data_IF_346900312866
#
_entry.id   IF_346900312866
#
_cell.length_a   1.000
_cell.length_b   1.000
_cell.length_c   1.000
_cell.angle_alpha   90.00
_cell.angle_beta   90.00
_cell.angle_gamma   90.00
#
_symmetry.space_group_name_H-M   'P 1'
#
loop_
_entity.id
_entity.type
_entity.pdbx_description
1 polymer ?
#
# COMPACT_ATOMS: atom_id res chain seq x y z
N UNK A 1 65.18 38.79 50.77
CA UNK A 1 63.95 38.12 49.86
C UNK A 1 63.02 39.43 49.31
N UNK A 2 62.90 38.53 47.86
CA UNK A 2 61.39 38.93 47.25
C UNK A 2 61.61 38.39 45.90
N UNK A 3 60.85 37.62 45.84
CA UNK A 3 61.25 36.57 44.59
C UNK A 3 60.32 37.32 43.10
N UNK A 4 61.12 36.66 42.08
CA UNK A 4 60.50 37.24 40.46
C UNK A 4 60.22 36.01 40.01
N UNK A 5 58.84 36.03 39.60
CA UNK A 5 57.81 35.56 38.93
C UNK A 5 58.00 35.66 37.56
N UNK A 6 58.16 34.18 36.74
CA UNK A 6 58.12 33.99 35.34
C UNK A 6 57.11 33.79 35.01
N UNK A 7 56.37 34.59 34.13
CA UNK A 7 55.39 33.90 33.22
C UNK A 7 55.09 32.89 32.11
N UNK A 8 54.60 32.23 32.19
CA UNK A 8 54.59 30.80 31.68
C UNK A 8 53.56 30.89 30.40
N UNK A 9 53.78 31.35 29.14
CA UNK A 9 52.53 31.40 27.93
C UNK A 9 52.35 30.19 27.87
N UNK A 10 50.76 29.43 27.67
CA UNK A 10 50.39 27.86 27.47
C UNK A 10 49.68 28.48 25.96
N UNK A 11 50.55 27.94 25.26
CA UNK A 11 49.90 27.98 23.51
C UNK A 11 48.97 26.87 23.80
N UNK A 12 47.48 26.65 23.41
CA UNK A 12 46.67 26.36 22.80
C UNK A 12 46.26 25.76 21.41
N UNK A 13 46.87 25.05 21.52
CA UNK A 13 46.74 24.23 19.73
C UNK A 13 45.38 23.71 19.53
N UNK A 14 44.52 24.25 18.84
CA UNK A 14 43.34 24.08 18.44
C UNK A 14 43.73 23.12 17.19
N UNK A 15 43.13 21.83 17.06
CA UNK A 15 43.30 21.38 16.33
C UNK A 15 41.51 21.42 15.83
N UNK A 16 41.08 22.02 15.03
CA UNK A 16 39.80 21.57 14.35
C UNK A 16 39.41 20.50 13.37
N UNK A 17 39.19 19.30 14.28
CA UNK A 17 38.65 17.78 13.65
C UNK A 17 37.67 18.23 12.48
N UNK A 18 37.84 18.34 11.09
CA UNK A 18 36.56 18.59 10.40
C UNK A 18 36.15 17.46 10.21
N UNK A 19 34.96 17.46 10.53
CA UNK A 19 33.81 16.27 10.37
C UNK A 19 33.60 16.54 8.46
N UNK A 20 34.43 15.37 8.00
CA UNK A 20 33.32 15.43 6.35
C UNK A 20 32.29 14.81 6.93
N UNK A 21 30.79 15.61 6.89
CA UNK A 21 29.40 14.85 6.90
C UNK A 21 29.26 14.02 5.47
N UNK A 22 29.13 12.79 5.40
CA UNK A 22 28.74 12.05 4.30
C UNK A 22 27.94 12.62 4.02
N UNK A 23 27.03 13.43 3.06
CA UNK A 23 26.34 13.53 2.96
C UNK A 23 25.37 11.62 2.31
N UNK A 24 24.01 11.51 2.87
CA UNK A 24 23.84 9.69 2.55
C UNK A 24 23.62 10.13 0.92
N UNK A 25 24.20 8.93 -0.03
CA UNK A 25 23.68 9.10 -1.53
C UNK A 25 22.42 9.43 -1.07
N UNK A 26 21.81 10.28 -2.50
CA UNK A 26 20.32 10.39 -2.96
C UNK A 26 20.71 9.16 -4.11
N UNK A 27 19.44 8.19 -3.67
CA UNK A 27 19.28 7.26 -4.59
C UNK A 27 18.68 7.51 -6.04
N UNK A 28 20.08 6.65 -7.18
CA UNK A 28 19.57 7.55 -8.39
C UNK A 28 18.33 7.44 -9.01
N UNK A 29 17.14 7.65 -9.96
CA UNK A 29 16.28 7.43 -10.55
C UNK A 29 16.36 5.69 -11.28
N UNK A 30 17.77 5.22 -11.47
CA UNK A 30 18.02 3.66 -11.85
C UNK A 30 17.96 2.64 -10.52
N UNK A 31 18.55 2.82 -9.38
CA UNK A 31 18.04 2.21 -7.86
C UNK A 31 16.66 2.56 -7.32
N UNK A 32 16.13 4.01 -7.91
CA UNK A 32 14.45 3.84 -7.75
C UNK A 32 13.38 2.66 -8.45
N UNK A 33 14.20 2.49 -9.61
CA UNK A 33 13.81 1.61 -10.98
C UNK A 33 13.74 0.30 -10.42
N UNK A 34 15.01 0.18 -9.65
CA UNK A 34 15.45 -1.05 -9.37
C UNK A 34 14.65 -1.74 -8.35
N UNK A 35 14.47 -0.92 -7.72
CA UNK A 35 13.56 -1.07 -5.64
C UNK A 35 12.26 -1.42 -6.39
N UNK A 36 12.01 -0.74 -7.22
CA UNK A 36 10.36 -0.90 -7.40
C UNK A 36 10.03 -2.23 -7.82
N UNK A 37 11.13 -2.41 -9.48
CA UNK A 37 11.09 -3.72 -9.51
C UNK A 37 11.27 -4.67 -8.92
N UNK A 38 11.77 -4.48 -7.40
CA UNK A 38 11.95 -6.06 -6.65
C UNK A 38 10.53 -6.13 -5.77
N UNK A 39 9.83 -4.98 -5.36
CA UNK A 39 8.75 -5.00 -4.69
C UNK A 39 7.48 -5.37 -5.93
N UNK A 40 7.35 -5.03 -6.68
CA UNK A 40 6.67 -5.28 -7.68
C UNK A 40 6.77 -6.33 -8.99
N UNK A 41 7.22 -7.40 -8.53
CA UNK A 41 7.71 -8.93 -9.78
C UNK A 41 6.25 -8.80 -10.75
N UNK A 42 7.05 -8.80 -11.76
CA UNK A 42 6.22 -9.16 -13.20
C UNK A 42 5.64 -7.89 -13.75
N UNK A 43 5.75 -6.83 -13.61
CA UNK A 43 6.01 -5.62 -14.54
C UNK A 43 7.39 -5.15 -15.11
N UNK A 44 7.55 -5.02 -16.17
CA UNK A 44 8.94 -4.98 -16.93
C UNK A 44 9.39 -3.44 -16.73
N UNK A 45 10.73 -3.31 -16.76
CA UNK A 45 11.14 -1.49 -16.72
C UNK A 45 10.74 -0.64 -17.62
N UNK A 46 10.15 -1.08 -18.54
CA UNK A 46 9.71 -0.16 -19.83
C UNK A 46 8.29 0.16 -19.87
N UNK A 47 7.25 -0.77 -18.93
CA UNK A 47 6.35 -0.54 -18.34
C UNK A 47 5.88 0.61 -17.35
N UNK A 48 6.92 -0.17 -16.72
CA UNK A 48 7.03 1.22 -15.06
C UNK A 48 7.57 2.59 -16.03
N UNK A 49 8.59 2.88 -16.39
CA UNK A 49 9.07 3.99 -16.98
C UNK A 49 7.75 4.84 -17.93
N UNK A 50 7.17 4.15 -18.24
CA UNK A 50 5.94 4.57 -19.55
C UNK A 50 4.95 4.95 -18.63
N UNK A 51 4.41 4.46 -17.27
CA UNK A 51 3.44 4.24 -16.48
C UNK A 51 3.80 5.67 -15.79
N UNK A 52 5.42 5.54 -15.03
CA UNK A 52 5.73 7.41 -14.24
C UNK A 52 5.51 8.42 -15.44
N UNK A 53 6.03 8.33 -16.60
CA UNK A 53 5.95 9.32 -17.40
C UNK A 53 4.63 9.52 -17.94
N UNK A 54 3.87 8.63 -18.10
CA UNK A 54 2.14 9.16 -18.25
C UNK A 54 1.58 9.80 -16.88
N UNK A 55 1.64 9.48 -15.80
CA UNK A 55 1.75 10.08 -14.66
C UNK A 55 2.12 11.36 -14.10
N UNK A 56 3.43 11.26 -14.40
CA UNK A 56 4.21 12.69 -14.67
C UNK A 56 3.52 14.09 -15.48
N UNK A 57 3.03 13.42 -16.65
CA UNK A 57 2.16 14.33 -17.48
C UNK A 57 0.95 14.45 -17.42
N UNK A 58 0.23 13.73 -16.37
CA UNK A 58 -1.27 14.31 -16.30
C UNK A 58 -1.34 15.06 -14.83
N UNK A 59 -0.07 14.89 -13.88
CA UNK A 59 -0.09 15.60 -12.49
C UNK A 59 0.98 16.64 -13.04
N UNK A 60 1.62 17.41 -13.46
CA UNK A 60 2.47 18.37 -13.62
C UNK A 60 3.25 17.95 -12.61
N UNK A 61 4.25 16.51 -12.58
CA UNK A 61 5.67 16.50 -12.23
C UNK A 61 6.45 15.64 -12.96
N UNK A 62 7.67 15.47 -12.78
CA UNK A 62 8.62 14.88 -13.39
C UNK A 62 8.68 13.53 -13.04
N UNK A 63 9.17 12.85 -14.14
CA UNK A 63 9.33 10.97 -13.75
C UNK A 63 9.61 10.68 -12.84
N UNK A 64 11.06 11.00 -12.00
CA UNK A 64 11.98 10.55 -11.33
C UNK A 64 10.94 11.22 -9.86
N UNK A 65 10.24 12.48 -9.98
CA UNK A 65 9.50 12.65 -8.64
C UNK A 65 8.21 11.60 -8.73
N UNK A 66 7.60 10.87 -9.84
CA UNK A 66 6.44 9.73 -9.89
C UNK A 66 6.99 8.81 -9.28
N UNK A 67 8.78 8.50 -9.80
CA UNK A 67 9.07 7.06 -9.32
C UNK A 67 9.19 6.98 -7.37
N UNK A 68 9.80 8.21 -7.30
CA UNK A 68 10.51 8.44 -5.99
C UNK A 68 8.86 7.91 -4.99
N UNK A 69 7.85 9.21 -5.56
CA UNK A 69 6.41 8.72 -4.70
C UNK A 69 5.76 7.61 -4.93
N UNK A 70 5.84 6.77 -5.95
CA UNK A 70 5.58 5.07 -6.33
C UNK A 70 6.16 4.48 -4.98
N UNK A 71 7.74 4.59 -4.98
CA UNK A 71 8.34 3.60 -4.44
C UNK A 71 8.13 4.32 -2.43
N UNK A 72 7.92 5.65 -2.46
CA UNK A 72 7.75 5.37 -0.77
C UNK A 72 6.49 4.82 -1.04
N UNK A 73 5.40 5.12 -1.23
CA UNK A 73 3.99 4.68 -0.90
C UNK A 73 3.65 2.76 -0.76
N UNK A 74 4.68 2.17 -1.86
CA UNK A 74 5.14 1.11 -1.83
C UNK A 74 5.94 0.23 -0.33
N UNK A 75 6.59 0.99 -0.14
CA UNK A 75 6.94 0.44 1.38
C UNK A 75 6.67 1.14 2.27
N UNK A 76 5.60 1.91 1.92
CA UNK A 76 5.12 2.04 3.32
C UNK A 76 3.73 1.03 3.35
N UNK A 77 3.00 0.66 2.40
CA UNK A 77 1.75 -0.49 2.10
C UNK A 77 2.40 -1.27 2.45
N UNK A 78 3.75 -1.83 2.04
CA UNK A 78 4.94 -3.10 2.99
C UNK A 78 4.94 -3.09 4.43
N UNK A 79 5.58 -1.82 4.86
CA UNK A 79 5.45 -1.94 6.45
C UNK A 79 4.27 -1.98 6.60
N UNK A 80 2.82 -1.38 6.44
CA UNK A 80 1.91 -1.84 7.31
C UNK A 80 1.16 -2.96 7.03
N UNK A 81 1.64 -3.71 5.81
CA UNK A 81 1.17 -5.12 5.70
C UNK A 81 2.18 -6.30 6.68
N UNK A 82 3.52 -5.77 6.63
CA UNK A 82 3.94 -6.77 7.63
C UNK A 82 3.70 -6.34 9.40
N UNK A 83 3.51 -5.07 9.84
CA UNK A 83 2.89 -4.93 10.75
C UNK A 83 1.55 -5.58 11.11
N UNK A 84 0.52 -5.60 10.11
CA UNK A 84 -0.59 -5.77 10.44
C UNK A 84 -0.64 -7.87 10.66
N UNK A 85 0.40 -8.26 9.18
CA UNK A 85 0.82 -9.69 9.66
C UNK A 85 1.08 -9.95 11.43
N UNK A 86 2.04 -9.12 11.92
CA UNK A 86 2.98 -9.39 12.57
C UNK A 86 2.39 -9.24 13.97
N UNK A 87 1.58 -8.33 13.94
CA UNK A 87 0.68 -7.68 15.61
C UNK A 87 -0.39 -8.18 15.83
N UNK A 88 -0.56 -9.42 14.78
CA UNK A 88 -1.78 -10.56 14.86
C UNK A 88 -0.96 -12.06 16.11
N UNK A 89 0.54 -11.73 15.49
CA UNK A 89 1.46 -12.98 16.14
C UNK A 89 1.91 -12.62 17.48
N UNK A 90 1.22 -12.01 18.39
CA UNK A 90 1.45 -11.33 19.87
C UNK A 90 1.68 -12.79 20.64
N UNK A 91 1.70 -13.88 20.27
CA UNK A 91 2.32 -15.44 21.33
C UNK A 91 3.68 -15.40 20.49
N UNK A 92 4.81 -15.00 21.25
CA UNK A 92 5.92 -15.33 21.22
C UNK A 92 6.99 -14.50 20.16
N UNK A 93 7.57 -13.83 20.50
CA UNK A 93 8.95 -13.20 20.05
C UNK A 93 9.85 -14.08 20.36
N UNK A 94 10.42 -14.94 19.43
CA UNK A 94 11.91 -15.21 19.32
C UNK A 94 12.57 -15.26 17.48
N UNK A 95 13.67 -14.59 17.65
CA UNK A 95 14.48 -14.30 16.35
C UNK A 95 14.84 -15.21 15.41
N UNK A 96 14.83 -15.45 14.12
CA UNK A 96 15.39 -15.83 13.41
C UNK A 96 14.76 -15.98 11.99
N UNK A 97 15.05 -15.88 10.76
CA UNK A 97 15.25 -15.52 9.55
C UNK A 97 14.89 -16.87 8.41
N UNK A 98 13.33 -16.20 8.06
CA UNK A 98 13.11 -17.32 6.88
C UNK A 98 12.16 -18.04 7.29
N UNK A 99 11.77 -17.85 8.36
CA UNK A 99 10.53 -19.13 8.58
C UNK A 99 8.71 -18.29 8.39
N UNK A 100 8.35 -18.71 7.72
CA UNK A 100 6.83 -18.24 7.52
C UNK A 100 6.07 -18.50 8.75
N UNK A 101 6.12 -17.51 9.44
CA UNK A 101 4.92 -17.09 10.20
C UNK A 101 3.54 -17.34 10.01
N UNK A 102 2.90 -18.69 9.99
CA UNK A 102 1.41 -18.43 9.11
C UNK A 102 0.58 -18.73 10.23
N UNK A 103 0.64 -17.22 10.43
CA UNK A 103 -1.24 -16.39 11.25
C UNK A 103 -2.15 -17.11 11.21
N UNK A 104 -2.86 -17.27 11.81
CA UNK A 104 -4.32 -18.28 11.90
C UNK A 104 -4.85 -17.96 10.49
N UNK A 105 -5.67 -18.45 9.86
CA UNK A 105 -6.69 -18.48 8.61
C UNK A 105 -7.91 -18.80 9.45
N UNK A 106 -8.82 -18.12 8.78
CA UNK A 106 -10.03 -18.08 8.93
C UNK A 106 -11.20 -17.93 7.89
N UNK A 107 -12.12 -18.32 7.75
CA UNK A 107 -13.47 -17.55 6.59
C UNK A 107 -13.94 -16.37 7.01
N UNK A 108 -13.64 -15.48 5.49
CA UNK A 108 -14.31 -14.27 5.51
C UNK A 108 -15.44 -14.31 6.21
N UNK A 109 -16.52 -13.75 7.54
CA UNK A 109 -17.77 -13.39 7.44
C UNK A 109 -18.69 -12.61 6.56
N UNK A 110 -19.63 -12.62 7.36
CA UNK A 110 -20.84 -11.54 6.04
C UNK A 110 -20.30 -10.20 6.63
N UNK A 111 -20.41 -8.90 5.73
CA UNK A 111 -20.63 -8.21 5.99
C UNK A 111 -22.53 -7.43 6.86
N UNK A 112 -21.77 -5.87 7.18
CA UNK A 112 -23.08 -5.62 7.49
C UNK A 112 -23.91 -4.97 6.66
N UNK A 113 -23.25 -4.43 5.46
CA UNK A 113 -23.61 -3.66 4.45
C UNK A 113 -22.82 -4.07 3.12
N UNK A 114 -24.07 -3.79 1.97
CA UNK A 114 -23.48 -3.71 0.79
C UNK A 114 -22.47 -2.58 0.59
N UNK A 115 -21.90 -2.84 -0.24
CA UNK A 115 -20.23 -1.64 -0.20
C UNK A 115 -19.24 -1.82 0.46
N UNK A 116 -19.49 -2.40 2.15
CA UNK A 116 -18.17 -2.55 2.53
C UNK A 116 -17.25 -3.38 2.19
N UNK A 117 -16.02 -2.96 2.54
CA UNK A 117 -14.68 -3.80 2.21
C UNK A 117 -14.13 -4.87 3.02
N UNK A 118 -13.54 -5.54 2.69
CA UNK A 118 -12.73 -6.20 3.84
C UNK A 118 -11.15 -6.03 3.69
N UNK A 119 -10.26 -6.34 4.80
CA UNK A 119 -8.78 -6.00 3.83
C UNK A 119 -8.19 -7.57 4.96
N UNK A 120 -7.66 -8.13 4.28
CA UNK A 120 -6.85 -9.30 4.77
C UNK A 120 -5.15 -8.89 4.84
N UNK A 121 -4.36 -9.21 5.38
CA UNK A 121 -3.03 -8.84 5.94
C UNK A 121 -2.55 -10.00 4.79
N UNK A 122 -1.49 -10.40 3.80
CA UNK A 122 -0.94 -11.40 3.52
C UNK A 122 0.30 -11.61 3.20
N UNK A 123 1.08 -13.01 3.23
CA UNK A 123 2.61 -13.19 3.29
C UNK A 123 3.66 -12.49 2.03
N UNK A 124 2.57 -11.97 1.42
CA UNK A 124 3.30 -10.74 -0.22
C UNK A 124 3.46 -9.85 0.20
N UNK A 125 4.16 -9.07 -0.54
CA UNK A 125 4.71 -7.41 -0.11
C UNK A 125 3.63 -6.41 -0.05
N UNK A 126 2.27 -7.00 -0.43
CA UNK A 126 1.09 -6.05 -0.19
C UNK A 126 0.04 -6.79 0.95
N UNK A 127 -1.32 -6.64 1.10
CA UNK A 127 -2.44 -6.86 1.91
C UNK A 127 -3.35 -7.04 0.83
N UNK A 128 -4.53 -7.62 0.83
CA UNK A 128 -5.73 -7.50 -0.27
C UNK A 128 -6.47 -7.03 0.19
N UNK A 129 -7.33 -6.71 -0.43
CA UNK A 129 -9.01 -6.09 -0.30
C UNK A 129 -10.09 -6.49 -1.23
N UNK A 130 -11.39 -6.42 -0.99
CA UNK A 130 -12.38 -6.66 -2.06
C UNK A 130 -13.93 -6.03 -1.34
N UNK A 131 -14.69 -5.49 -2.03
CA UNK A 131 -15.64 -5.02 -1.76
C UNK A 131 -17.10 -5.93 -2.03
N UNK A 132 -18.00 -5.91 -0.89
CA UNK A 132 -19.06 -6.63 -0.43
C UNK A 132 -20.03 -6.27 -2.17
N UNK A 133 -20.04 -6.71 -3.12
CA UNK A 133 -21.50 -6.86 -3.77
C UNK A 133 -22.85 -7.18 -3.09
N UNK A 134 -23.06 -7.51 -1.77
CA UNK A 134 -24.22 -7.93 -1.17
C UNK A 134 -23.22 -7.92 -0.15
N UNK A 135 -24.12 -8.88 1.34
CA UNK A 135 -23.40 -8.85 2.76
C UNK A 135 -22.95 -10.39 2.48
N UNK A 136 -23.15 -11.19 1.19
CA UNK A 136 -22.80 -12.41 1.28
C UNK A 136 -21.82 -12.86 0.48
N UNK A 137 -21.76 -11.99 -0.40
CA UNK A 137 -20.88 -11.60 -1.74
C UNK A 137 -19.51 -10.81 -1.96
N UNK A 138 -18.57 -10.98 -2.53
CA UNK A 138 -17.29 -10.17 -2.67
C UNK A 138 -17.15 -9.81 -4.40
N UNK A 139 -17.19 -8.99 -4.61
CA UNK A 139 -16.49 -8.56 -5.66
C UNK A 139 -15.25 -8.61 -5.87
N UNK A 140 -13.92 -8.70 -6.57
CA UNK A 140 -12.64 -8.77 -6.11
C UNK A 140 -11.65 -9.47 -7.29
N UNK A 141 -10.56 -8.85 -7.01
CA UNK A 141 -9.25 -9.23 -8.34
C UNK A 141 -8.51 -9.83 -7.28
N UNK A 142 -8.75 -11.49 -7.43
CA UNK A 142 -8.22 -11.99 -6.40
C UNK A 142 -7.09 -12.47 -6.71
N UNK A 143 -5.97 -12.21 -7.81
CA UNK A 143 -4.71 -12.17 -7.82
C UNK A 143 -4.47 -12.98 -9.18
N UNK A 144 -2.53 -12.86 -9.50
CA UNK A 144 -2.36 -13.47 -10.58
C UNK A 144 -2.81 -14.57 -11.18
N UNK A 145 -3.40 -15.30 -12.81
CA UNK A 145 -3.64 -16.31 -13.08
C UNK A 145 -5.70 -16.30 -12.69
N UNK A 146 -5.80 -15.90 -11.97
CA UNK A 146 -7.39 -15.37 -12.06
C UNK A 146 -8.10 -14.00 -12.79
N UNK A 147 -9.14 -13.71 -12.99
CA UNK A 147 -9.69 -12.70 -13.76
C UNK A 147 -10.63 -12.31 -12.11
N UNK A 148 -10.94 -10.95 -12.42
CA UNK A 148 -11.54 -10.43 -11.02
C UNK A 148 -12.91 -11.19 -11.18
N UNK A 149 -13.36 -11.38 -10.31
CA UNK A 149 -14.79 -12.01 -9.85
C UNK A 149 -15.72 -11.93 -8.97
N UNK A 150 -16.81 -12.26 -8.72
CA UNK A 150 -17.47 -12.28 -7.65
C UNK A 150 -17.54 -13.86 -6.75
N UNK A 151 -17.04 -13.99 -5.14
CA UNK A 151 -16.73 -15.37 -4.63
C UNK A 151 -18.09 -14.82 -3.39
N UNK A 152 -18.69 -16.29 -3.41
CA UNK A 152 -19.21 -16.17 -1.51
C UNK A 152 -18.40 -15.50 -0.39
N UNK A 153 -18.61 -15.09 0.18
CA UNK A 153 -17.78 -14.84 1.31
C UNK A 153 -17.01 -16.01 2.08
N UNK A 154 -17.84 -17.02 1.98
CA UNK A 154 -16.99 -18.22 2.84
C UNK A 154 -16.27 -19.02 1.76
N UNK A 155 -16.10 -18.74 0.69
CA UNK A 155 -14.88 -19.07 -0.04
C UNK A 155 -13.47 -18.69 -0.29
N UNK A 156 -13.56 -17.38 0.81
CA UNK A 156 -12.27 -16.28 0.73
C UNK A 156 -11.81 -16.86 2.36
N UNK A 157 -10.37 -17.03 2.08
CA UNK A 157 -9.98 -17.15 3.25
C UNK A 157 -9.17 -15.81 3.27
N UNK A 158 -9.00 -15.56 5.10
CA UNK A 158 -8.62 -14.28 5.56
C UNK A 158 -7.71 -14.75 7.00
N UNK A 159 -6.60 -14.07 6.48
CA UNK A 159 -5.54 -13.46 7.78
C UNK A 159 -5.76 -13.16 9.16
N UNK A 160 -5.53 -13.50 10.46
CA UNK A 160 -5.57 -13.02 11.52
C UNK A 160 -4.85 -12.02 10.96
N UNK A 161 -5.46 -10.67 11.92
CA UNK A 161 -5.37 -8.61 11.38
C UNK A 161 -6.18 -8.87 10.00
N UNK A 162 -7.30 -9.51 10.03
CA UNK A 162 -8.21 -8.73 8.67
C UNK A 162 -9.24 -7.84 9.36
N UNK A 163 -10.04 -7.24 8.92
CA UNK A 163 -10.74 -6.24 8.89
C UNK A 163 -11.82 -5.98 7.95
N UNK A 164 -13.12 -5.85 8.45
CA UNK A 164 -14.11 -5.33 7.81
C UNK A 164 -14.38 -3.54 8.06
N UNK A 165 -14.39 -2.71 7.05
CA UNK A 165 -14.80 -1.43 6.87
C UNK A 165 -15.78 -0.82 6.35
N UNK A 166 -16.82 -0.06 6.74
CA UNK A 166 -17.61 0.68 6.18
C UNK A 166 -17.10 2.22 5.86
N UNK A 167 -17.87 2.90 4.61
CA UNK A 167 -17.60 4.52 4.77
C UNK A 167 -18.65 5.45 5.58
N UNK A 168 -17.92 6.31 5.55
CA UNK A 168 -18.82 7.68 6.40
C UNK A 168 -19.35 8.13 5.35
N UNK A 169 -20.66 7.51 4.29
CA UNK A 169 -20.90 7.87 3.29
C UNK A 169 -21.98 7.53 3.21
N UNK A 170 -23.50 8.62 2.28
CA UNK A 170 -25.01 7.46 2.65
C UNK A 170 -24.78 6.12 1.78
N UNK A 171 -25.57 5.26 2.22
CA UNK A 171 -25.71 4.09 1.72
C UNK A 171 -25.92 3.70 0.55
N UNK A 172 -26.37 4.91 -0.30
CA UNK A 172 -26.67 4.38 -1.62
C UNK A 172 -25.35 4.38 -2.36
N UNK A 173 -24.83 5.38 -1.73
CA UNK A 173 -23.12 5.64 -2.18
C UNK A 173 -22.35 4.07 -2.00
N UNK A 174 -22.60 3.61 -1.33
CA UNK A 174 -21.76 2.01 -1.03
C UNK A 174 -22.32 1.34 -1.41
N UNK A 175 -23.71 1.18 -2.24
CA UNK A 175 -24.53 0.10 -2.80
C UNK A 175 -24.13 0.58 -4.44
N UNK A 176 -23.60 1.57 -4.47
CA UNK A 176 -23.52 2.44 -6.37
C UNK A 176 -22.20 1.84 -6.51
N UNK A 177 -21.27 2.21 -5.72
CA UNK A 177 -20.07 1.32 -5.54
C UNK A 177 -20.27 -0.30 -6.36
N UNK A 178 -20.64 -0.84 -5.00
CA UNK A 178 -21.09 -2.52 -5.30
C UNK A 178 -21.34 -2.37 -6.58
N UNK A 179 -22.54 -2.25 -6.61
CA UNK A 179 -22.79 -2.46 -8.47
C UNK A 179 -22.09 -2.23 -9.20
N UNK A 180 -21.17 -0.77 -9.30
CA UNK A 180 -20.21 -0.60 -10.14
C UNK A 180 -19.57 -1.63 -10.50
N UNK A 181 -19.17 -2.20 -9.20
CA UNK A 181 -17.64 -3.22 -9.10
C UNK A 181 -18.47 -4.42 -10.05
N UNK A 182 -19.40 -5.17 -9.74
CA UNK A 182 -20.73 -6.20 -9.70
C UNK A 182 -20.35 -6.36 -11.54
N UNK A 183 -21.14 -4.98 -12.41
CA UNK A 183 -21.70 -4.88 -13.32
C UNK A 183 -20.43 -4.33 -14.47
N UNK A 184 -19.38 -4.02 -14.06
CA UNK A 184 -18.51 -3.31 -14.61
C UNK A 184 -16.82 -3.92 -14.40
N UNK A 185 -16.89 -4.30 -13.20
CA UNK A 185 -15.27 -4.41 -12.96
C UNK A 185 -14.81 -6.10 -13.04
N UNK A 186 -15.74 -6.88 -13.53
CA UNK A 186 -15.57 -8.23 -12.90
C UNK A 186 -14.54 -8.52 -14.59
N UNK A 187 -14.19 -9.72 -14.57
CA UNK A 187 -13.64 -9.96 -16.32
C UNK A 187 -12.08 -9.69 -16.18
N UNK A 188 -11.67 -8.49 -15.48
CA UNK A 188 -10.30 -8.28 -15.33
C UNK A 188 -8.83 -9.21 -15.47
N UNK A 189 -8.14 -9.01 -15.92
CA UNK A 189 -6.76 -9.67 -15.69
C UNK A 189 -6.44 -9.21 -14.50
N UNK A 190 -5.12 -9.64 -13.58
CA UNK A 190 -5.06 -8.74 -12.51
C UNK A 190 -3.53 -8.06 -13.15
N UNK A 191 -3.52 -6.65 -11.96
CA UNK A 191 -2.56 -6.24 -12.52
C UNK A 191 -1.28 -6.09 -12.04
N UNK A 192 -0.15 -6.02 -12.29
CA UNK A 192 1.06 -6.43 -11.43
C UNK A 192 1.73 -5.36 -10.82
N UNK A 193 1.45 -3.86 -12.02
CA UNK A 193 1.88 -2.82 -11.63
C UNK A 193 1.24 -1.92 -10.44
N UNK A 194 1.49 -2.28 -9.13
CA UNK A 194 1.19 -1.72 -8.19
C UNK A 194 1.82 0.08 -7.52
N UNK A 195 2.76 -0.01 -8.25
CA UNK A 195 3.58 1.30 -8.27
C UNK A 195 2.51 2.54 -8.95
N UNK A 196 1.66 2.06 -10.31
CA UNK A 196 1.01 3.35 -10.93
C UNK A 196 -0.34 2.25 -11.32
N UNK A 197 -0.81 2.39 -10.41
CA UNK A 197 -3.14 1.64 -11.00
C UNK A 197 -3.50 2.87 -10.74
N UNK A 198 -3.64 4.18 -10.98
CA UNK A 198 -4.63 4.77 -11.22
C UNK A 198 -5.12 5.40 -12.30
N UNK A 199 -4.90 4.33 -13.32
CA UNK A 199 -5.41 4.46 -14.54
C UNK A 199 -6.74 4.46 -15.43
N UNK A 200 -7.44 6.02 -15.68
CA UNK A 200 -8.49 6.35 -16.22
C UNK A 200 -9.23 5.34 -17.02
N UNK A 201 -8.50 4.15 -17.93
CA UNK A 201 -9.23 3.31 -18.84
C UNK A 201 -8.19 1.99 -18.71
N UNK A 202 -8.36 1.48 -17.08
CA UNK A 202 -7.77 0.06 -17.08
C UNK A 202 -8.00 -0.94 -17.95
N UNK A 203 -7.20 -1.79 -18.46
CA UNK A 203 -7.44 -3.25 -18.96
C UNK A 203 -6.86 -4.11 -18.14
N UNK A 204 -6.70 -4.01 -16.60
CA UNK A 204 -6.23 -4.84 -15.66
C UNK A 204 -6.67 -4.11 -14.78
N UNK A 205 -7.00 -4.76 -13.50
CA UNK A 205 -7.62 -4.72 -12.58
C UNK A 205 -6.62 -5.24 -11.44
N UNK A 206 -5.77 -4.66 -10.20
CA UNK A 206 -5.65 -5.56 -9.03
C UNK A 206 -6.61 -5.22 -7.97
N UNK A 207 -6.57 -5.45 -6.69
CA UNK A 207 -7.16 -5.64 -5.78
C UNK A 207 -7.80 -4.20 -4.88
N UNK A 208 -6.87 -3.61 -4.75
CA UNK A 208 -7.34 -1.90 -3.96
C UNK A 208 -7.52 -1.20 -5.18
N UNK A 209 -7.09 -1.32 -6.61
CA UNK A 209 -7.37 -0.77 -7.85
C UNK A 209 -8.73 -0.69 -8.33
N UNK A 210 -9.40 -2.33 -8.30
CA UNK A 210 -10.69 -2.56 -8.38
C UNK A 210 -11.81 -1.95 -7.35
N UNK A 211 -11.59 -1.66 -6.27
CA UNK A 211 -12.04 -1.32 -5.14
C UNK A 211 -12.56 0.23 -4.89
N UNK A 212 -11.17 0.73 -5.49
CA UNK A 212 -11.15 2.84 -5.73
C UNK A 212 -11.56 2.76 -6.84
N UNK A 213 -11.85 2.01 -8.06
CA UNK A 213 -12.52 2.58 -9.20
C UNK A 213 -13.77 2.66 -9.15
N UNK A 214 -14.32 1.29 -8.49
CA UNK A 214 -15.45 1.24 -8.26
C UNK A 214 -16.10 2.36 -7.29
N UNK A 215 -15.69 3.15 -6.14
CA UNK A 215 -15.88 4.01 -5.05
C UNK A 215 -15.97 5.71 -6.45
N UNK A 216 -14.88 5.64 -6.93
CA UNK A 216 -14.44 6.60 -7.64
C UNK A 216 -15.36 6.88 -8.24
N UNK A 217 -15.27 6.19 -9.58
CA UNK A 217 -16.17 6.18 -10.96
C UNK A 217 -17.59 5.80 -10.73
N UNK A 218 -17.82 4.59 -10.00
CA UNK A 218 -18.79 4.14 -10.09
C UNK A 218 -20.46 5.00 -8.85
N UNK A 219 -19.33 5.71 -7.54
CA UNK A 219 -20.14 6.44 -6.51
C UNK A 219 -19.74 7.81 -6.58
N UNK A 220 -18.73 7.99 -7.08
CA UNK A 220 -17.91 9.79 -7.14
C UNK A 220 -17.68 10.17 -6.19
N UNK A 221 -17.07 9.47 -4.97
CA UNK A 221 -16.33 9.46 -3.29
C UNK A 221 -14.57 8.90 -3.87
N UNK A 222 -13.96 9.39 -3.95
CA UNK A 222 -12.28 8.94 -3.82
C UNK A 222 -12.11 8.51 -2.67
N UNK A 223 -11.98 7.27 -2.22
CA UNK A 223 -11.58 6.57 -0.94
C UNK A 223 -10.00 6.46 -0.57
N UNK A 224 -9.38 6.78 -1.80
CA UNK A 224 -7.82 6.62 -1.55
C UNK A 224 -7.62 7.66 -0.51
N UNK A 225 -7.11 7.82 0.27
CA UNK A 225 -6.39 8.90 1.52
C UNK A 225 -5.18 9.38 0.96
N UNK A 226 -4.49 9.08 0.18
CA UNK A 226 -2.87 9.65 -0.07
C UNK A 226 -2.14 10.38 -1.52
N UNK A 227 -3.83 10.28 -2.55
CA UNK A 227 -3.38 11.21 -3.61
C UNK A 227 -2.30 10.72 -4.95
N UNK A 228 -1.35 9.84 -4.04
CA UNK A 228 -0.21 9.41 -5.07
C UNK A 228 -0.53 8.78 -5.91
N UNK A 229 0.59 7.62 -6.54
CA UNK A 229 0.05 6.90 -8.37
C UNK A 229 -0.34 5.53 -8.28
N UNK A 230 -0.32 5.20 -6.91
CA UNK A 230 -0.57 3.92 -6.46
C UNK A 230 -1.84 4.31 -5.64
N UNK A 231 -2.78 3.10 -5.38
CA UNK A 231 -3.96 2.93 -4.25
C UNK A 231 -3.35 2.01 -3.98
N UNK A 232 -3.39 1.75 -2.46
CA UNK A 232 -3.32 0.49 -1.57
C UNK A 232 -4.39 -0.07 -0.53
N UNK A 233 -4.43 -1.48 -0.53
CA UNK A 233 -5.13 -2.06 0.75
C UNK A 233 -5.32 -0.91 1.80
N UNK A 234 -3.91 -0.62 2.59
CA UNK A 234 -3.93 -0.12 3.20
C UNK A 234 -4.33 1.56 3.63
N UNK A 235 -4.37 2.51 2.33
CA UNK A 235 -5.33 3.71 1.87
C UNK A 235 -6.61 3.71 1.82
N UNK A 236 -7.49 2.39 1.38
CA UNK A 236 -8.70 2.15 1.64
C UNK A 236 -9.20 2.00 2.92
N UNK A 237 -8.56 1.41 2.91
CA UNK A 237 -9.15 0.89 5.01
C UNK A 237 -8.66 1.76 6.56
N UNK A 238 -7.37 2.64 6.03
CA UNK A 238 -7.08 3.88 7.48
C UNK A 238 -7.48 5.14 6.68
N UNK A 239 -8.13 4.95 5.46
CA UNK A 239 -8.40 6.97 4.57
C UNK A 239 -9.37 7.15 5.77
N UNK A 240 -9.80 8.67 6.23
CA UNK A 240 -10.55 9.60 6.69
C UNK A 240 -11.93 9.01 6.91
N UNK A 241 -12.61 8.26 5.59
CA UNK A 241 -13.46 8.09 5.47
C UNK A 241 -14.16 6.76 6.07
N UNK A 242 -12.87 5.87 5.98
CA UNK A 242 -13.24 4.37 6.48
C UNK A 242 -13.30 4.32 8.17
N UNK A 243 -14.21 3.32 8.80
CA UNK A 243 -14.17 3.20 9.79
C UNK A 243 -14.49 1.68 10.05
N UNK A 244 -13.15 0.85 10.72
CA UNK A 244 -13.48 -0.23 10.83
C UNK A 244 -14.54 -0.89 12.16
N UNK A 245 -15.42 -1.39 11.43
CA UNK A 245 -16.23 -1.88 12.72
C UNK A 245 -16.10 -3.85 12.97
N UNK A 246 -15.29 -4.11 12.07
CA UNK A 246 -14.98 -5.73 12.86
C UNK A 246 -13.19 -5.70 12.85
N UNK A 247 -12.63 -6.26 13.39
CA UNK A 247 -11.53 -6.81 13.62
C UNK A 247 -11.16 -8.16 13.33
N UNK A 248 -10.80 -8.90 12.95
CA UNK A 248 -10.57 -10.34 12.63
C UNK A 248 -9.06 -11.47 12.45
#
# INVERSE_FOLDING_TARGET
MTHRFRTLSISILSTALAFALSTPAVATPEDTVAQILQITPGVSRDELIHAANDWASENGTTSEEALRMALDQLLEEQSSNAAAHTGSSGAKLNSSPLDAATGSTSTLPKSWYKGDVYYTPTGAPWAHVGIYGGTWWVVEASGPGYKSDWYRHTSITIRSGAKQVYYHVPQATQDAAADYAYNNLRGYRYNLNFAFNKSKNPWMLNCSQLVWYAYKYGAGVDIDSNGGPGVYPHDIVEGPLAHTYANL
#
